data_IF_330793651245
#
_entry.id   IF_330793651245
#
_cell.length_a   1.000
_cell.length_b   1.000
_cell.length_c   1.000
_cell.angle_alpha   90.00
_cell.angle_beta   90.00
_cell.angle_gamma   90.00
#
_symmetry.space_group_name_H-M   'P 1'
#
loop_
_entity.id
_entity.type
_entity.pdbx_description
1 polymer ?
#
# COMPACT_ATOMS: atom_id res chain seq x y z
N UNK A 1 -7.99 -24.14 29.06
CA UNK A 1 -8.07 -22.60 28.86
C UNK A 1 -6.90 -22.32 28.94
N UNK A 2 -5.45 -22.37 29.33
CA UNK A 2 -4.49 -21.58 29.46
C UNK A 2 -3.80 -21.57 27.86
N UNK A 3 -4.32 -22.79 26.87
CA UNK A 3 -3.98 -22.65 25.36
C UNK A 3 -4.65 -21.68 24.53
N UNK A 4 -6.22 -21.70 25.00
CA UNK A 4 -6.91 -20.99 24.23
C UNK A 4 -6.76 -19.71 24.62
N UNK A 5 -6.76 -19.10 25.76
CA UNK A 5 -5.81 -17.62 25.78
C UNK A 5 -4.28 -17.38 25.08
N UNK A 6 -3.40 -18.40 25.06
CA UNK A 6 -2.12 -18.29 23.72
C UNK A 6 -2.96 -17.69 22.41
N UNK A 7 -3.53 -18.78 22.14
CA UNK A 7 -3.73 -18.56 20.83
C UNK A 7 -4.64 -17.02 20.54
N UNK A 8 -5.48 -16.76 21.26
CA UNK A 8 -6.14 -15.52 21.03
C UNK A 8 -5.32 -14.73 21.19
N UNK A 9 -4.28 -14.47 22.27
CA UNK A 9 -3.07 -13.16 22.52
C UNK A 9 -2.14 -13.25 20.89
N UNK A 10 -2.14 -14.55 20.58
CA UNK A 10 -1.24 -14.72 19.09
C UNK A 10 -1.78 -13.92 17.88
N UNK A 11 -3.45 -14.18 17.88
CA UNK A 11 -4.02 -13.65 16.87
C UNK A 11 -4.25 -12.07 17.14
N UNK A 12 -4.15 -11.61 18.45
CA UNK A 12 -4.59 -10.00 18.50
C UNK A 12 -3.11 -9.56 17.87
N UNK A 13 -1.96 -9.77 18.69
CA UNK A 13 -0.79 -9.45 18.60
C UNK A 13 -0.63 -8.97 16.92
N UNK A 14 -0.94 -10.17 15.97
CA UNK A 14 -0.58 -10.33 14.71
C UNK A 14 -1.72 -9.16 13.97
N UNK A 15 -3.02 -9.16 14.59
CA UNK A 15 -3.82 -8.55 14.19
C UNK A 15 -3.37 -6.44 14.27
N UNK A 16 -3.03 -6.72 15.08
CA UNK A 16 -2.00 -5.09 15.44
C UNK A 16 -1.46 -4.92 14.48
N UNK A 17 -0.16 -5.73 14.50
CA UNK A 17 0.79 -5.84 13.47
C UNK A 17 0.20 -5.13 12.20
N UNK A 18 -0.60 -6.03 11.67
CA UNK A 18 -1.14 -5.83 10.41
C UNK A 18 -1.77 -4.06 10.36
N UNK A 19 -2.47 -4.27 11.41
CA UNK A 19 -3.13 -2.29 11.79
C UNK A 19 -2.24 -1.36 11.69
N UNK A 20 -1.46 -1.63 12.32
CA UNK A 20 0.35 -1.02 12.66
C UNK A 20 0.34 -0.71 10.75
N UNK A 21 1.00 -1.86 10.03
CA UNK A 21 1.28 -1.78 8.96
C UNK A 21 0.42 -1.13 8.00
N UNK A 22 -0.61 -1.34 8.00
CA UNK A 22 -1.79 -0.25 7.45
C UNK A 22 -1.89 1.31 7.61
N UNK A 23 -2.26 1.58 8.86
CA UNK A 23 -1.79 3.23 9.27
C UNK A 23 -0.54 3.33 8.82
N UNK A 24 0.59 2.83 8.78
CA UNK A 24 2.32 3.07 7.84
C UNK A 24 1.83 3.21 6.40
N UNK A 25 1.48 2.51 6.33
CA UNK A 25 1.30 2.62 4.33
C UNK A 25 0.50 3.76 4.16
N UNK A 26 -0.64 4.34 4.85
CA UNK A 26 -1.42 5.59 5.16
C UNK A 26 -0.50 6.48 5.17
N UNK A 27 0.12 6.55 5.80
CA UNK A 27 0.63 7.95 6.14
C UNK A 27 1.92 7.85 5.22
N UNK A 28 1.93 6.99 4.23
CA UNK A 28 3.73 6.83 3.20
C UNK A 28 2.62 6.89 2.02
N UNK A 29 1.80 6.87 2.00
CA UNK A 29 0.79 7.34 0.35
C UNK A 29 0.78 8.42 -0.27
N UNK A 30 1.04 8.51 -1.45
CA UNK A 30 1.64 9.98 -2.69
C UNK A 30 0.71 10.36 -2.81
N UNK A 31 0.89 11.66 -3.22
CA UNK A 31 -0.69 11.68 -4.15
C UNK A 31 -1.02 11.17 -5.42
N UNK A 32 -0.16 10.30 -5.52
CA UNK A 32 -0.55 9.56 -6.81
C UNK A 32 -0.82 7.92 -6.55
N UNK A 33 -1.50 7.94 -5.23
CA UNK A 33 -2.23 6.97 -4.31
C UNK A 33 -1.30 5.12 -4.09
N UNK A 34 0.41 5.58 -4.49
CA UNK A 34 1.12 4.83 -4.19
C UNK A 34 1.97 4.72 -2.85
N UNK A 35 2.58 4.12 -2.23
CA UNK A 35 2.96 3.69 -1.05
C UNK A 35 4.12 3.72 -0.89
N UNK A 36 5.05 5.06 -0.84
CA UNK A 36 6.30 5.33 -1.37
C UNK A 36 7.21 5.11 0.14
N UNK A 37 8.39 4.54 0.06
CA UNK A 37 9.23 4.01 1.17
C UNK A 37 10.90 4.10 0.89
N UNK A 38 10.94 5.32 0.89
CA UNK A 38 12.53 5.97 0.39
C UNK A 38 12.62 5.74 -1.40
N UNK A 39 13.42 5.09 -1.83
CA UNK A 39 13.12 4.52 -3.77
C UNK A 39 12.19 3.38 -3.82
N UNK A 40 11.78 2.69 -2.80
CA UNK A 40 10.84 1.65 -3.07
C UNK A 40 9.19 1.44 -2.77
N UNK A 41 8.97 1.57 -3.98
CA UNK A 41 7.33 2.10 -3.90
C UNK A 41 6.59 0.41 -4.23
N UNK A 42 5.36 1.00 -2.69
CA UNK A 42 4.53 -0.48 -3.16
C UNK A 42 2.84 -0.26 -4.25
N UNK A 43 2.85 -0.77 -5.04
CA UNK A 43 2.00 -0.76 -6.07
C UNK A 43 0.65 -1.93 -5.84
N UNK A 44 -0.36 -1.26 -5.64
CA UNK A 44 -1.15 -2.18 -5.50
C UNK A 44 -2.25 -2.42 -7.38
N UNK A 45 -2.20 -3.24 -8.16
CA UNK A 45 -2.60 -3.41 -8.98
C UNK A 45 -4.19 -3.68 -9.29
N UNK A 46 -4.73 -2.09 -10.08
CA UNK A 46 -6.25 -1.70 -10.22
C UNK A 46 -6.48 -3.01 -11.55
N UNK A 47 -5.99 -3.38 -12.33
CA UNK A 47 -6.31 -4.00 -13.51
C UNK A 47 -5.14 -5.46 -13.54
N UNK A 48 -5.62 -6.06 -14.80
CA UNK A 48 -4.69 -7.04 -15.29
C UNK A 48 -3.71 -6.46 -15.88
N UNK A 49 -2.50 -7.06 -15.64
CA UNK A 49 -1.39 -6.23 -16.51
C UNK A 49 -0.42 -7.64 -17.69
N UNK A 50 -1.28 -7.67 -18.85
CA UNK A 50 -0.46 -9.07 -19.86
C UNK A 50 0.42 -9.78 -18.83
N UNK A 51 0.25 -11.19 -18.63
CA UNK A 51 1.02 -11.82 -17.86
C UNK A 51 2.30 -11.33 -16.82
N UNK A 52 2.27 -9.86 -16.73
CA UNK A 52 3.21 -10.17 -15.56
C UNK A 52 2.30 -9.67 -13.88
N UNK A 53 1.37 -9.01 -14.00
CA UNK A 53 0.51 -8.85 -12.71
C UNK A 53 -0.99 -9.04 -12.97
N UNK A 54 -1.31 -9.65 -11.70
CA UNK A 54 -2.90 -9.37 -11.81
C UNK A 54 -3.69 -8.43 -10.94
N UNK A 55 -4.74 -8.08 -11.21
CA UNK A 55 -6.14 -7.41 -10.17
C UNK A 55 -5.52 -7.89 -8.69
N UNK A 56 -5.04 -6.97 -8.17
CA UNK A 56 -5.36 -7.14 -6.31
C UNK A 56 -3.95 -7.35 -6.26
N UNK A 57 -2.77 -7.70 -6.80
CA UNK A 57 -1.67 -8.34 -6.40
C UNK A 57 -0.58 -6.67 -6.07
N UNK A 58 -0.03 -7.45 -4.84
CA UNK A 58 1.23 -6.31 -4.18
C UNK A 58 2.35 -6.43 -4.92
N UNK A 59 3.01 -5.24 -6.17
CA UNK A 59 3.94 -5.45 -6.33
C UNK A 59 5.05 -4.30 -5.59
N UNK A 60 6.20 -4.70 -5.42
CA UNK A 60 7.39 -4.39 -4.64
C UNK A 60 8.24 -3.80 -5.80
N UNK A 61 8.47 -2.52 -5.87
CA UNK A 61 9.56 -1.93 -7.23
C UNK A 61 10.52 -0.84 -6.18
N UNK A 62 11.46 -0.95 -7.11
CA UNK A 62 12.63 0.08 -6.88
C UNK A 62 12.58 0.94 -8.05
N UNK A 63 12.80 2.38 -7.15
CA UNK A 63 13.31 3.14 -8.32
C UNK A 63 14.34 3.25 -9.11
N UNK A 64 14.48 2.77 -10.22
CA UNK A 64 15.52 2.35 -10.74
C UNK A 64 16.69 4.05 -11.38
N UNK A 65 18.36 3.58 -11.49
CA UNK A 65 18.90 4.38 -12.58
C UNK A 65 18.17 4.61 -13.55
N UNK A 66 17.95 6.00 -14.05
CA UNK A 66 16.78 6.07 -15.45
C UNK A 66 18.22 5.77 -16.30
N UNK A 67 19.12 5.94 -16.51
CA UNK A 67 20.54 5.39 -17.69
C UNK A 67 20.62 3.97 -17.77
N UNK A 68 19.74 3.32 -16.92
CA UNK A 68 19.85 1.49 -16.44
C UNK A 68 18.52 1.53 -17.21
N UNK A 69 17.67 1.81 -18.06
CA UNK A 69 16.81 1.81 -18.62
C UNK A 69 16.66 1.39 -20.04
N UNK A 70 16.28 0.42 -20.68
CA UNK A 70 16.79 0.04 -22.40
C UNK A 70 15.71 -0.06 -23.01
N UNK A 71 16.10 0.20 -24.25
CA UNK A 71 14.80 -0.37 -25.44
C UNK A 71 14.16 -1.98 -25.04
N UNK A 72 13.18 -2.35 -24.82
CA UNK A 72 12.17 -3.49 -24.67
C UNK A 72 11.56 -3.74 -23.44
N UNK A 73 12.70 -2.89 -22.28
CA UNK A 73 12.58 -3.01 -21.08
C UNK A 73 10.90 -2.82 -20.59
N UNK A 74 10.06 -3.65 -19.32
CA UNK A 74 8.97 -3.50 -19.33
C UNK A 74 9.13 -2.63 -18.19
N UNK A 75 8.59 -1.25 -17.63
CA UNK A 75 8.54 -0.22 -16.55
C UNK A 75 6.83 -0.08 -16.41
N UNK A 76 6.68 0.01 -15.12
CA UNK A 76 5.46 0.86 -14.30
C UNK A 76 5.84 2.04 -14.31
N UNK A 77 4.71 3.00 -14.87
CA UNK A 77 4.34 4.36 -14.58
C UNK A 77 2.93 4.88 -14.47
N UNK A 78 2.93 5.49 -14.08
CA UNK A 78 1.37 6.17 -13.87
C UNK A 78 1.04 6.58 -14.98
N UNK A 79 -0.53 6.39 -15.84
CA UNK A 79 -1.25 6.93 -16.92
C UNK A 79 -2.12 8.02 -15.95
N UNK A 80 -1.77 8.97 -16.66
CA UNK A 80 -3.02 10.27 -16.13
C UNK A 80 -3.92 10.87 -17.35
N UNK A 81 -4.20 9.68 -18.42
CA UNK A 81 -4.61 9.91 -19.75
C UNK A 81 -6.17 10.06 -19.15
N UNK A 82 -6.85 9.88 -18.36
CA UNK A 82 -8.15 9.11 -18.03
C UNK A 82 -8.90 9.94 -16.35
N UNK A 83 -8.05 11.44 -16.29
CA UNK A 83 -8.55 11.66 -15.15
C UNK A 83 -8.14 11.17 -13.90
N UNK A 84 -7.63 9.82 -14.13
CA UNK A 84 -7.33 9.17 -12.84
C UNK A 84 -6.28 8.79 -12.46
N UNK A 85 -5.17 8.97 -11.95
CA UNK A 85 -3.41 8.08 -11.92
C UNK A 85 -4.12 6.77 -11.87
N UNK A 86 -3.80 5.61 -12.65
CA UNK A 86 -3.76 4.32 -13.21
C UNK A 86 -2.10 3.97 -13.10
N UNK A 87 -1.77 3.02 -12.41
CA UNK A 87 -0.77 2.23 -12.57
C UNK A 87 -0.76 1.76 -13.96
N UNK A 88 0.33 1.77 -15.47
CA UNK A 88 0.42 1.26 -16.17
C UNK A 88 1.48 0.39 -16.69
N UNK A 89 1.54 -0.58 -17.33
CA UNK A 89 2.87 -1.24 -17.42
C UNK A 89 3.00 -0.39 -19.22
N UNK A 90 4.24 -0.59 -19.39
CA UNK A 90 4.97 0.29 -21.06
C UNK A 90 6.41 -0.58 -21.24
N UNK A 91 6.17 -0.90 -22.44
CA UNK A 91 7.55 -1.62 -22.77
C UNK A 91 8.17 -0.31 -23.31
N UNK A 92 9.02 0.17 -22.87
CA UNK A 92 10.31 1.22 -23.41
C UNK A 92 10.77 0.92 -24.72
N UNK A 93 10.30 2.07 -25.89
CA UNK A 93 10.84 1.73 -27.12
C UNK A 93 12.28 2.76 -27.44
N UNK A 94 12.15 3.61 -26.52
CA UNK A 94 13.18 4.53 -26.36
C UNK A 94 13.46 5.45 -25.05
N UNK A 95 14.84 5.93 -24.84
CA UNK A 95 14.97 6.44 -23.81
C UNK A 95 16.01 7.75 -23.89
N UNK A 96 15.44 8.81 -23.64
CA UNK A 96 15.60 10.58 -24.41
C UNK A 96 16.27 10.93 -23.34
N UNK A 97 17.67 11.14 -22.29
CA UNK A 97 18.46 12.30 -22.06
C UNK A 97 17.71 13.59 -21.70
N UNK A 98 17.02 13.90 -21.11
CA UNK A 98 17.13 15.54 -20.96
C UNK A 98 17.93 16.18 -19.99
N UNK A 99 18.07 15.60 -18.74
CA UNK A 99 19.09 16.08 -17.74
C UNK A 99 18.93 15.04 -16.55
N UNK A 100 20.36 15.35 -15.58
CA UNK A 100 20.78 14.31 -14.75
C UNK A 100 19.70 14.21 -14.07
N UNK A 101 18.16 14.47 -14.01
CA UNK A 101 17.06 14.11 -13.29
C UNK A 101 15.90 13.72 -14.14
N UNK A 102 16.01 13.85 -15.16
CA UNK A 102 14.61 13.78 -16.40
C UNK A 102 15.09 13.52 -17.54
N UNK A 103 14.36 12.33 -18.12
CA UNK A 103 14.32 11.59 -19.13
C UNK A 103 12.77 11.32 -19.72
N UNK A 104 12.68 11.23 -20.60
CA UNK A 104 11.39 10.94 -21.44
C UNK A 104 11.70 9.64 -22.17
N UNK A 105 10.62 8.84 -21.84
CA UNK A 105 10.22 7.40 -22.11
C UNK A 105 9.17 7.26 -23.01
N UNK A 106 9.75 6.97 -24.72
CA UNK A 106 8.73 6.99 -25.23
C UNK A 106 8.13 4.90 -25.08
N UNK A 107 7.25 4.85 -25.58
CA UNK A 107 6.65 3.35 -25.62
C UNK A 107 5.25 3.20 -26.66
N UNK A 108 4.44 1.77 -27.17
CA UNK A 108 3.88 2.45 -27.71
C UNK A 108 2.20 1.86 -26.78
N UNK A 109 1.51 2.48 -26.90
CA UNK A 109 -0.12 2.05 -26.43
C UNK A 109 -0.60 0.48 -26.95
N UNK A 110 -1.74 0.31 -26.87
CA UNK A 110 -2.45 -0.83 -27.19
C UNK A 110 -3.22 -0.49 -28.43
N UNK A 111 -2.95 0.71 -29.16
CA UNK A 111 -3.54 1.01 -30.77
C UNK A 111 -2.09 1.14 -31.45
N UNK A 112 -0.67 0.58 -30.79
CA UNK A 112 0.14 0.49 -31.56
C UNK A 112 0.44 2.27 -31.69
N UNK A 113 0.18 3.28 -31.20
CA UNK A 113 0.52 4.76 -31.46
C UNK A 113 1.49 5.02 -30.35
N UNK A 114 2.63 6.11 -30.76
CA UNK A 114 3.76 6.45 -29.95
C UNK A 114 3.04 7.30 -28.88
N UNK A 115 3.28 7.18 -27.51
CA UNK A 115 3.00 7.57 -26.62
C UNK A 115 4.59 7.99 -25.84
N UNK A 116 4.93 9.21 -24.75
CA UNK A 116 5.71 9.82 -23.88
C UNK A 116 5.82 9.80 -22.82
N UNK A 117 6.21 9.29 -22.03
CA UNK A 117 6.18 10.33 -20.03
C UNK A 117 7.31 10.56 -19.63
N UNK A 118 7.10 11.61 -19.11
CA UNK A 118 8.56 11.58 -18.26
C UNK A 118 9.01 10.54 -16.93
N UNK A 119 9.66 10.93 -16.35
CA UNK A 119 11.03 10.00 -15.35
C UNK A 119 10.08 10.67 -14.31
N UNK A 120 9.15 11.39 -14.27
CA UNK A 120 8.26 11.85 -13.02
C UNK A 120 7.27 10.77 -12.37
N UNK A 121 7.00 10.56 -13.37
CA UNK A 121 5.88 9.34 -13.95
C UNK A 121 6.18 8.16 -13.61
N UNK A 122 7.59 7.96 -13.50
CA UNK A 122 7.84 6.26 -13.59
C UNK A 122 8.00 5.99 -11.75
N UNK A 123 7.48 4.52 -12.04
CA UNK A 123 7.48 3.99 -11.00
C UNK A 123 8.59 3.31 -10.48
N UNK A 124 8.83 1.86 -11.88
CA UNK A 124 10.47 1.48 -11.41
C UNK A 124 10.36 0.15 -12.54
N UNK A 125 11.31 -0.44 -12.37
CA UNK A 125 11.54 -1.77 -13.47
C UNK A 125 10.39 -2.74 -13.13
N UNK A 126 10.10 -3.41 -14.28
CA UNK A 126 8.98 -5.11 -13.83
C UNK A 126 10.05 -5.70 -13.50
N UNK A 127 11.42 -6.22 -13.99
CA UNK A 127 12.53 -6.69 -13.74
C UNK A 127 12.88 -6.24 -12.52
N UNK A 128 13.45 -7.17 -11.53
CA UNK A 128 13.68 -7.04 -10.07
C UNK A 128 12.22 -6.66 -8.97
N UNK A 129 11.41 -6.46 -9.46
CA UNK A 129 10.08 -6.55 -9.15
C UNK A 129 9.57 -7.85 -8.00
N UNK A 130 9.36 -7.84 -6.93
CA UNK A 130 8.79 -8.49 -5.95
C UNK A 130 6.65 -8.21 -6.21
N UNK A 131 6.16 -9.87 -6.24
CA UNK A 131 4.73 -9.43 -5.95
C UNK A 131 4.12 -10.44 -5.02
N UNK A 132 3.03 -10.17 -4.41
CA UNK A 132 2.44 -10.77 -3.61
C UNK A 132 1.10 -10.45 -3.74
N UNK A 133 0.47 -12.17 -4.34
CA UNK A 133 -0.97 -12.09 -4.66
C UNK A 133 -2.04 -11.71 -3.74
N UNK A 134 -2.67 -11.38 -4.26
CA UNK A 134 -4.10 -10.89 -3.48
C UNK A 134 -3.57 -10.02 -2.24
N UNK A 135 -2.44 -9.86 -1.38
CA UNK A 135 -1.82 -8.62 -0.45
C UNK A 135 -2.50 -7.22 -1.02
N UNK A 136 -2.13 -7.19 -1.86
CA UNK A 136 -2.79 -5.64 -3.01
C UNK A 136 -4.12 -5.55 -2.43
N UNK A 137 -4.93 -6.36 -2.72
CA UNK A 137 -6.70 -6.84 -2.61
C UNK A 137 -7.00 -6.27 -0.93
N UNK A 138 -6.04 -6.50 0.52
CA UNK A 138 -6.30 -6.48 1.64
C UNK A 138 -5.22 -5.14 2.07
N UNK A 139 -4.44 -4.88 1.14
CA UNK A 139 -4.16 -3.48 1.55
C UNK A 139 -4.78 -2.38 1.43
N UNK A 140 -5.38 -2.39 -0.23
CA UNK A 140 -6.60 -1.42 -0.37
C UNK A 140 -7.59 -0.98 0.25
N UNK A 141 -8.05 -2.67 0.81
CA UNK A 141 -9.80 -2.87 1.66
C UNK A 141 -9.10 -2.14 2.82
N UNK A 142 -8.40 -2.78 3.60
CA UNK A 142 -7.64 -1.51 4.88
C UNK A 142 -7.57 -0.47 4.94
N UNK A 143 -6.57 0.23 3.60
CA UNK A 143 -6.74 1.75 3.25
C UNK A 143 -7.64 2.40 2.69
N UNK A 144 -8.79 1.68 2.42
CA UNK A 144 -10.00 2.43 1.71
C UNK A 144 -10.80 2.98 3.44
N UNK A 145 -11.30 4.01 2.91
CA UNK A 145 -12.18 5.03 3.63
C UNK A 145 -12.03 4.17 4.56
N UNK A 146 -13.79 3.15 4.00
CA UNK A 146 -14.32 2.24 4.80
C UNK A 146 -14.09 0.95 5.64
N UNK A 147 -12.81 0.52 4.73
CA UNK A 147 -12.08 -0.64 5.69
C UNK A 147 -11.53 -0.02 6.56
N UNK A 148 -10.59 1.20 6.14
CA UNK A 148 -9.73 1.62 7.61
C UNK A 148 -10.50 2.05 9.04
N UNK A 149 -11.90 2.68 8.53
CA UNK A 149 -12.99 2.99 10.02
C UNK A 149 -13.26 1.78 10.51
N UNK A 150 -13.95 0.65 9.70
CA UNK A 150 -14.61 -0.57 10.19
C UNK A 150 -13.61 -1.62 10.82
N UNK A 151 -11.89 -1.62 9.79
CA UNK A 151 -10.97 -2.83 10.59
C UNK A 151 -10.01 -2.28 11.20
N UNK A 152 -9.67 -0.76 11.46
CA UNK A 152 -9.00 -0.26 12.17
C UNK A 152 -9.38 0.32 13.33
N UNK A 153 -10.26 1.66 12.75
CA UNK A 153 -10.65 2.56 13.86
C UNK A 153 -11.66 1.83 15.12
N UNK A 154 -12.58 0.89 14.16
CA UNK A 154 -13.81 0.12 15.19
C UNK A 154 -13.65 -0.46 16.25
N UNK A 155 -12.53 -1.81 15.82
CA UNK A 155 -12.07 -2.65 17.01
C UNK A 155 -11.05 -2.23 17.85
N UNK A 156 -10.92 -1.23 17.56
CA UNK A 156 -9.95 0.01 18.89
C UNK A 156 -10.68 0.79 19.43
N UNK A 157 -11.43 1.47 18.91
CA UNK A 157 -12.81 2.08 20.02
C UNK A 157 -13.57 0.88 20.77
N UNK A 158 -13.75 -0.09 20.29
CA UNK A 158 -14.32 -0.91 21.20
C UNK A 158 -13.47 -1.43 22.58
N UNK A 159 -12.42 -1.52 22.05
CA UNK A 159 -11.29 -1.78 23.22
C UNK A 159 -11.32 -0.86 23.93
N UNK A 160 -10.89 0.11 23.26
CA UNK A 160 -11.18 1.41 23.93
C UNK A 160 -11.89 1.58 25.43
N UNK A 161 -13.14 1.74 24.50
CA UNK A 161 -14.34 1.37 25.90
C UNK A 161 -14.57 0.62 26.78
N UNK A 162 -14.11 -0.78 26.05
CA UNK A 162 -14.19 -1.39 27.42
C UNK A 162 -12.86 -1.38 28.29
N UNK A 163 -11.93 -0.77 28.25
CA UNK A 163 -11.29 -0.79 29.04
C UNK A 163 -11.58 0.86 30.41
N UNK A 164 -12.24 1.41 29.29
CA UNK A 164 -12.86 2.65 30.57
C UNK A 164 -13.80 2.45 31.09
N UNK A 165 -14.70 1.41 30.75
CA UNK A 165 -15.84 0.46 31.63
C UNK A 165 -14.95 -0.10 32.60
N UNK A 166 -14.04 -0.60 32.16
CA UNK A 166 -13.28 -1.62 33.71
C UNK A 166 -12.96 -0.79 34.66
N UNK A 167 -11.87 0.33 34.47
CA UNK A 167 -11.83 1.86 35.31
C UNK A 167 -12.47 1.92 35.82
N UNK A 168 -13.60 2.51 35.43
CA UNK A 168 -15.03 2.82 35.92
C UNK A 168 -15.34 1.65 37.06
N UNK A 169 -15.74 1.13 36.64
CA UNK A 169 -16.51 -0.18 37.80
C UNK A 169 -15.14 -0.26 38.55
N UNK A 170 -14.00 -0.50 38.42
CA UNK A 170 -13.32 -0.54 39.67
C UNK A 170 -12.94 0.34 40.52
N UNK A 171 -13.41 2.22 39.95
CA UNK A 171 -13.36 2.54 40.38
C UNK A 171 -14.27 3.11 41.55
N UNK A 172 -15.54 2.59 41.41
CA UNK A 172 -16.88 2.40 42.12
C UNK A 172 -16.18 1.53 42.87
N UNK A 173 -15.90 0.49 43.23
CA UNK A 173 -15.84 -0.80 44.10
C UNK A 173 -14.61 0.44 44.96
N UNK A 174 -13.65 0.67 44.44
CA UNK A 174 -12.98 1.17 45.88
C UNK A 174 -13.28 2.27 47.04
N UNK A 175 -14.24 2.93 45.91
CA UNK A 175 -14.99 4.06 46.62
C UNK A 175 -15.85 3.68 47.71
N UNK A 176 -16.63 2.54 47.21
CA UNK A 176 -17.69 1.68 48.18
C UNK A 176 -16.80 1.34 49.85
N UNK A 177 -15.78 0.51 49.03
CA UNK A 177 -14.71 0.53 50.37
C UNK A 177 -14.31 0.84 50.91
N UNK A 178 -13.94 2.06 50.79
CA UNK A 178 -13.71 3.44 51.62
C UNK A 178 -14.33 4.07 51.89
N UNK A 179 -15.91 3.80 52.10
CA UNK A 179 -16.73 4.32 52.55
C UNK A 179 -17.30 3.55 53.72
N UNK A 180 -17.07 2.42 53.64
CA UNK A 180 -17.68 1.60 54.19
C UNK A 180 -16.71 1.15 55.72
N UNK A 181 -15.61 1.91 55.61
CA UNK A 181 -15.04 1.62 56.35
C UNK A 181 -14.74 3.19 57.25
#
# INVERSE_FOLDING_TARGET
>A
MKVIGNIFRTILFAYLVICAFATFCLLKTNDKGVVQIGDTSLVVMENDVLNYYKKGDLVIVKYPDLNSIGKGEPVLFYDTSFNKNTVTLAKVTDNKYVNEKEHTFSYKNESNEDKAFSSEYLIGKVNGSSKMGFAGSVLKTMTSRWGFLFLVILPFLIVFLYEVYVIVKEFKKTLKEVREE
#
